data_IF_095958919679
#
_entry.id   IF_095958919679
#
_cell.length_a   1.000
_cell.length_b   1.000
_cell.length_c   1.000
_cell.angle_alpha   90.00
_cell.angle_beta   90.00
_cell.angle_gamma   90.00
#
_symmetry.space_group_name_H-M   'P 1'
#
loop_
_entity.id
_entity.type
_entity.pdbx_description
1 polymer ?
#
# COMPACT_ATOMS: atom_id res chain seq x y z
N UNK A 1 -48.32 12.09 -9.60
CA UNK A 1 -47.55 13.56 -9.42
C UNK A 1 -46.36 13.32 -10.56
N UNK A 2 -46.25 13.21 -11.44
CA UNK A 2 -45.56 13.25 -12.59
C UNK A 2 -44.21 14.48 -12.05
N UNK A 3 -43.00 14.21 -13.43
CA UNK A 3 -42.00 15.15 -13.22
C UNK A 3 -40.35 14.61 -12.51
N UNK A 4 -39.71 14.23 -12.93
CA UNK A 4 -39.17 14.64 -15.02
C UNK A 4 -37.42 13.90 -15.15
N UNK A 5 -38.21 13.51 -16.58
CA UNK A 5 -36.43 12.80 -16.76
C UNK A 5 -35.37 13.43 -17.25
N UNK A 6 -34.47 14.57 -16.70
CA UNK A 6 -33.27 15.15 -17.28
C UNK A 6 -32.50 14.50 -18.52
N UNK A 7 -32.66 14.12 -19.62
CA UNK A 7 -32.15 14.00 -20.68
C UNK A 7 -30.66 14.74 -20.98
N UNK A 8 -29.92 14.61 -20.33
CA UNK A 8 -28.62 15.65 -20.60
C UNK A 8 -27.64 15.15 -22.11
N UNK A 9 -27.89 15.24 -23.30
CA UNK A 9 -26.80 15.08 -23.99
C UNK A 9 -25.41 15.22 -23.83
N UNK A 10 -24.65 14.22 -23.49
CA UNK A 10 -23.41 14.30 -23.30
C UNK A 10 -22.73 15.22 -24.84
N UNK A 11 -22.10 15.87 -25.08
CA UNK A 11 -21.35 16.52 -26.42
C UNK A 11 -19.93 15.70 -26.45
N UNK A 12 -19.77 15.18 -26.83
CA UNK A 12 -18.48 14.45 -27.47
C UNK A 12 -17.58 15.53 -28.12
N UNK A 13 -16.80 15.87 -26.77
CA UNK A 13 -15.60 16.90 -27.39
C UNK A 13 -14.51 16.25 -27.69
N UNK A 14 -14.40 16.78 -29.28
CA UNK A 14 -13.23 16.01 -30.56
C UNK A 14 -11.59 16.11 -29.64
N UNK A 15 -11.21 15.04 -29.72
CA UNK A 15 -9.72 14.58 -29.75
C UNK A 15 -8.11 15.12 -30.35
N UNK A 16 -8.10 15.64 -30.12
CA UNK A 16 -6.29 16.70 -30.81
C UNK A 16 -6.27 16.07 -30.78
N UNK A 17 -5.82 15.16 -32.31
CA UNK A 17 -4.60 14.54 -33.26
C UNK A 17 -3.02 15.06 -32.91
N UNK A 18 -2.76 14.02 -32.36
CA UNK A 18 -1.07 14.30 -31.61
C UNK A 18 -0.50 14.39 -33.29
N UNK A 19 0.69 15.11 -33.53
CA UNK A 19 1.75 14.51 -34.35
C UNK A 19 2.68 13.82 -34.16
N UNK A 20 2.66 12.67 -35.37
CA UNK A 20 3.38 11.49 -34.86
C UNK A 20 5.38 11.84 -34.89
N UNK A 21 5.72 11.15 -33.74
CA UNK A 21 7.03 11.21 -33.00
C UNK A 21 7.69 11.29 -34.45
N UNK A 22 8.72 11.55 -35.03
CA UNK A 22 10.40 11.75 -35.34
C UNK A 22 10.99 10.58 -35.05
N UNK A 23 11.27 9.27 -36.35
CA UNK A 23 12.03 8.26 -36.94
C UNK A 23 13.32 8.71 -35.93
N UNK A 24 13.92 7.86 -35.04
CA UNK A 24 15.44 7.76 -34.72
C UNK A 24 16.16 6.92 -35.83
N UNK A 25 17.11 8.31 -35.89
CA UNK A 25 18.18 8.27 -36.70
C UNK A 25 19.17 7.58 -36.10
N UNK A 26 19.65 6.52 -36.47
CA UNK A 26 20.48 5.37 -36.50
C UNK A 26 22.09 6.02 -36.22
N UNK A 27 22.14 5.96 -35.10
CA UNK A 27 23.80 6.29 -34.02
C UNK A 27 24.74 5.32 -34.27
N UNK A 28 25.46 4.58 -35.20
CA UNK A 28 26.23 3.60 -35.55
C UNK A 28 27.04 4.32 -34.39
N UNK A 29 27.16 3.57 -33.22
CA UNK A 29 28.78 3.46 -32.35
C UNK A 29 29.43 2.09 -32.39
N UNK A 30 30.61 2.18 -32.75
CA UNK A 30 31.31 1.40 -33.23
C UNK A 30 32.01 0.65 -31.43
N UNK A 31 31.99 -0.30 -32.00
CA UNK A 31 32.42 -1.73 -30.90
C UNK A 31 34.01 -0.94 -30.59
N UNK A 32 33.95 -0.73 -29.26
CA UNK A 32 35.37 -0.76 -28.59
C UNK A 32 35.71 -1.90 -27.89
N UNK A 33 36.93 -2.38 -27.95
CA UNK A 33 36.68 -4.21 -27.27
C UNK A 33 37.56 -4.14 -25.92
N UNK A 34 36.76 -5.25 -25.50
CA UNK A 34 37.91 -6.29 -24.52
C UNK A 34 39.25 -5.49 -23.62
N UNK A 35 38.57 -5.35 -22.31
CA UNK A 35 39.40 -5.16 -21.49
C UNK A 35 39.19 -5.95 -20.29
N UNK A 36 39.44 -7.18 -20.83
CA UNK A 36 40.11 -8.22 -20.13
C UNK A 36 40.46 -8.23 -18.92
N UNK A 37 40.28 -7.76 -17.59
CA UNK A 37 40.48 -7.31 -16.47
C UNK A 37 40.26 -8.11 -15.30
N UNK A 38 41.16 -9.19 -14.82
CA UNK A 38 41.11 -9.19 -13.01
C UNK A 38 39.96 -10.63 -12.39
N UNK A 39 39.80 -11.33 -12.89
CA UNK A 39 39.31 -12.67 -11.68
C UNK A 39 40.19 -12.38 -10.38
N UNK A 40 39.51 -11.80 -9.33
CA UNK A 40 40.29 -12.46 -7.67
C UNK A 40 38.64 -12.14 -6.85
N UNK A 41 38.42 -13.31 -6.79
CA UNK A 41 38.13 -13.84 -5.08
C UNK A 41 36.94 -12.89 -4.70
N UNK A 42 35.51 -13.34 -5.23
CA UNK A 42 34.51 -13.20 -4.09
C UNK A 42 34.21 -14.36 -3.12
N UNK A 43 34.51 -15.12 -2.45
CA UNK A 43 34.66 -16.03 -2.04
C UNK A 43 33.05 -16.43 -1.44
N UNK A 44 32.14 -17.43 -2.00
CA UNK A 44 30.94 -17.59 -1.42
C UNK A 44 30.73 -18.02 -0.01
N UNK A 45 29.93 -16.64 0.15
CA UNK A 45 28.63 -16.43 0.78
C UNK A 45 27.84 -17.38 0.50
N UNK A 46 27.99 -18.67 0.06
CA UNK A 46 26.35 -19.44 -0.29
C UNK A 46 25.84 -19.79 1.36
N UNK A 47 25.89 -18.80 2.19
CA UNK A 47 24.68 -18.94 3.04
C UNK A 47 23.64 -19.18 2.34
N UNK A 48 22.71 -20.04 2.82
CA UNK A 48 21.90 -20.62 2.25
C UNK A 48 20.47 -19.92 2.85
N UNK A 49 20.43 -18.55 2.33
CA UNK A 49 19.11 -18.21 2.01
C UNK A 49 17.72 -18.09 1.89
N UNK A 50 17.20 -19.30 2.39
CA UNK A 50 16.19 -19.81 1.98
C UNK A 50 15.26 -18.46 1.54
N UNK A 51 14.66 -18.59 0.16
CA UNK A 51 13.73 -17.33 -0.40
C UNK A 51 12.75 -17.33 0.90
N UNK A 52 12.98 -16.40 2.48
CA UNK A 52 12.07 -16.20 2.75
C UNK A 52 10.25 -16.12 1.89
N UNK A 53 9.87 -16.62 2.16
CA UNK A 53 8.63 -16.39 1.35
C UNK A 53 7.95 -15.50 1.77
N UNK A 54 7.42 -15.08 0.78
CA UNK A 54 7.31 -13.27 1.19
C UNK A 54 5.94 -13.23 2.62
N UNK A 55 6.24 -13.01 3.75
CA UNK A 55 4.94 -13.33 4.44
C UNK A 55 3.71 -12.25 4.06
N UNK A 56 4.18 -11.61 3.62
CA UNK A 56 2.65 -10.75 2.67
C UNK A 56 2.07 -11.56 2.07
N UNK A 57 2.63 -12.73 1.61
CA UNK A 57 1.91 -13.89 1.00
C UNK A 57 0.95 -14.66 2.08
N UNK A 58 1.47 -14.75 2.95
CA UNK A 58 0.49 -15.48 3.85
C UNK A 58 -0.47 -14.78 4.41
N UNK A 59 0.17 -13.03 5.10
CA UNK A 59 -0.73 -12.23 5.71
C UNK A 59 -1.88 -12.36 4.60
N UNK A 60 -1.68 -11.53 3.45
CA UNK A 60 -3.06 -11.52 2.98
C UNK A 60 -4.00 -12.59 2.46
N UNK A 61 -3.64 -14.02 2.35
CA UNK A 61 -4.43 -15.27 2.38
C UNK A 61 -5.13 -14.91 4.02
N UNK A 62 -4.27 -14.82 5.10
CA UNK A 62 -5.28 -14.65 6.40
C UNK A 62 -6.29 -13.67 6.04
N UNK A 63 -6.12 -12.15 5.37
CA UNK A 63 -6.89 -11.31 5.40
C UNK A 63 -8.02 -11.70 4.72
N UNK A 64 -8.01 -12.48 3.21
CA UNK A 64 -8.99 -13.12 2.49
C UNK A 64 -10.19 -13.78 3.67
N UNK A 65 -9.36 -14.76 4.14
CA UNK A 65 -10.27 -15.80 5.33
C UNK A 65 -11.25 -14.70 6.04
N UNK A 66 -10.73 -13.53 6.62
CA UNK A 66 -10.52 -12.93 7.80
C UNK A 66 -12.16 -12.20 6.65
N UNK A 67 -11.76 -11.84 5.60
CA UNK A 67 -13.05 -10.95 4.65
C UNK A 67 -14.54 -12.01 4.48
N UNK A 68 -14.19 -13.38 4.01
CA UNK A 68 -14.78 -14.24 3.85
C UNK A 68 -16.10 -14.25 5.07
N UNK A 69 -14.85 -14.59 6.14
CA UNK A 69 -15.95 -14.73 7.91
C UNK A 69 -16.69 -13.75 7.99
N UNK A 70 -16.28 -12.21 7.99
CA UNK A 70 -17.21 -10.48 7.67
C UNK A 70 -18.40 -11.10 7.12
N UNK A 71 -17.84 -11.32 5.44
CA UNK A 71 -19.48 -11.71 4.84
C UNK A 71 -19.93 -12.87 5.32
N UNK A 72 -19.83 -14.04 5.51
CA UNK A 72 -20.34 -14.74 6.79
C UNK A 72 -21.29 -13.99 7.75
N UNK A 73 -20.91 -13.28 8.34
CA UNK A 73 -20.83 -12.73 9.51
C UNK A 73 -22.04 -11.52 9.19
N UNK A 74 -21.79 -10.67 7.94
CA UNK A 74 -23.10 -9.59 7.44
C UNK A 74 -24.36 -10.80 7.42
N UNK A 75 -24.47 -11.57 6.50
CA UNK A 75 -25.80 -12.94 6.40
C UNK A 75 -26.45 -13.26 7.36
N UNK A 76 -25.14 -13.63 8.50
CA UNK A 76 -25.95 -14.38 10.02
C UNK A 76 -26.68 -13.00 10.63
N UNK A 77 -26.37 -12.09 10.47
CA UNK A 77 -26.40 -10.44 11.12
C UNK A 77 -27.83 -9.69 10.38
N UNK A 78 -28.25 -10.33 9.23
CA UNK A 78 -28.77 -9.54 8.40
C UNK A 78 -30.44 -10.72 8.61
N UNK A 79 -30.11 -11.87 8.83
CA UNK A 79 -31.47 -12.72 9.72
C UNK A 79 -31.81 -12.32 10.83
N UNK A 80 -30.85 -11.90 11.68
CA UNK A 80 -31.00 -11.13 13.14
C UNK A 80 -32.11 -9.87 13.35
N UNK A 81 -32.18 -9.62 12.40
CA UNK A 81 -33.43 -8.19 11.83
C UNK A 81 -32.58 -7.18 12.09
N UNK A 82 -31.26 -6.95 12.55
CA UNK A 82 -30.09 -5.67 12.38
C UNK A 82 -29.53 -5.38 11.03
N UNK A 83 -30.56 -4.61 10.65
CA UNK A 83 -30.64 -4.09 9.16
C UNK A 83 -29.52 -3.16 9.23
N UNK A 84 -29.56 -2.21 10.26
CA UNK A 84 -28.25 -1.12 10.32
C UNK A 84 -27.08 -1.96 10.83
N UNK A 85 -27.08 -2.57 11.75
CA UNK A 85 -25.43 -3.19 11.70
C UNK A 85 -25.33 -3.78 10.70
N UNK A 86 -25.93 -5.07 10.07
CA UNK A 86 -25.70 -5.23 8.62
C UNK A 86 -25.25 -4.30 7.57
N UNK A 87 -25.95 -2.95 7.64
CA UNK A 87 -25.43 -1.81 6.47
C UNK A 87 -23.66 -1.56 6.83
N UNK A 88 -23.35 -1.38 8.41
CA UNK A 88 -22.29 -0.69 8.61
C UNK A 88 -21.40 -1.98 8.42
N UNK A 89 -21.70 -3.60 8.65
CA UNK A 89 -20.67 -4.11 8.47
C UNK A 89 -20.33 -4.58 6.73
N UNK A 90 -21.35 -4.35 5.78
CA UNK A 90 -21.54 -4.25 4.64
C UNK A 90 -20.71 -3.34 3.91
N UNK A 91 -19.93 -2.16 4.39
CA UNK A 91 -19.77 -0.96 3.90
C UNK A 91 -17.85 -1.34 4.27
N UNK A 92 -17.92 -2.09 5.38
CA UNK A 92 -16.23 -2.72 5.67
C UNK A 92 -16.02 -3.66 4.94
N UNK A 93 -16.94 -5.10 4.62
CA UNK A 93 -16.73 -5.65 3.73
C UNK A 93 -16.22 -5.07 2.07
N UNK A 94 -17.24 -4.49 2.07
CA UNK A 94 -16.53 -3.51 0.61
C UNK A 94 -15.55 -2.98 0.49
N UNK A 95 -15.09 -2.29 1.39
CA UNK A 95 -14.00 -1.09 1.34
C UNK A 95 -12.87 -2.70 1.77
N UNK A 96 -12.65 -3.48 2.20
CA UNK A 96 -11.67 -4.67 2.26
C UNK A 96 -11.84 -5.43 1.06
N UNK A 97 -12.78 -5.58 0.38
CA UNK A 97 -13.25 -6.54 -0.94
C UNK A 97 -12.19 -5.24 -2.37
N UNK A 98 -12.36 -4.31 -1.90
CA UNK A 98 -11.86 -3.23 -2.60
C UNK A 98 -10.16 -3.37 -2.56
N UNK A 99 -9.67 -3.28 -1.27
CA UNK A 99 -8.11 -3.07 -0.77
C UNK A 99 -7.75 -4.66 -1.59
N UNK A 100 -8.13 -6.04 -1.89
CA UNK A 100 -7.94 -7.22 -2.34
C UNK A 100 -7.90 -6.94 -3.54
N UNK A 101 -8.78 -6.46 -4.29
CA UNK A 101 -9.31 -6.22 -5.31
C UNK A 101 -8.29 -5.43 -6.47
N UNK A 102 -7.61 -4.44 -6.14
CA UNK A 102 -6.64 -3.37 -6.78
C UNK A 102 -5.94 -3.61 -6.64
N UNK A 103 -5.23 -4.48 -5.37
CA UNK A 103 -3.68 -4.61 -5.31
C UNK A 103 -3.45 -6.04 -6.52
N UNK A 104 -1.92 -5.68 -7.16
CA UNK A 104 -1.45 -6.72 -8.33
C UNK A 104 -1.16 -7.79 -7.79
N UNK A 105 -1.81 -8.55 -8.97
CA UNK A 105 -1.39 -10.77 -8.69
C UNK A 105 -1.34 -10.98 -6.90
N UNK A 106 -2.83 -9.96 -6.25
CA UNK A 106 -3.58 -10.52 -5.32
C UNK A 106 -2.61 -10.41 -3.78
N UNK A 107 -1.75 -9.30 -4.46
CA UNK A 107 -1.27 -8.70 -3.12
C UNK A 107 -2.65 -7.21 -2.25
N UNK A 108 -2.20 -7.17 -1.43
CA UNK A 108 -3.33 -6.17 -0.49
C UNK A 108 -2.76 -4.81 -1.04
N UNK A 109 -3.79 -3.69 -1.25
CA UNK A 109 -2.76 -2.26 -1.68
C UNK A 109 -3.16 -1.56 -0.15
N UNK A 110 -1.80 -1.25 0.14
CA UNK A 110 -1.42 -0.79 1.07
C UNK A 110 -2.51 0.29 1.80
N UNK A 111 -2.81 1.37 1.02
CA UNK A 111 -3.38 2.49 1.23
C UNK A 111 -4.63 2.15 1.92
N UNK A 112 -5.37 1.14 0.90
CA UNK A 112 -6.43 0.62 1.13
C UNK A 112 -6.77 -0.50 2.06
N UNK A 113 -5.56 -0.90 2.57
CA UNK A 113 -5.66 -1.64 3.59
C UNK A 113 -5.33 -1.06 5.02
N UNK A 114 -5.27 0.10 4.87
CA UNK A 114 -4.86 1.04 5.91
C UNK A 114 -6.19 1.48 6.26
N UNK A 115 -6.77 2.21 4.97
CA UNK A 115 -8.59 2.21 5.25
C UNK A 115 -9.26 1.55 5.86
N UNK A 116 -9.35 0.41 5.25
CA UNK A 116 -10.01 -0.87 5.81
C UNK A 116 -9.65 -1.23 7.07
N UNK A 117 -8.75 -1.27 7.87
CA UNK A 117 -8.21 -1.20 9.27
C UNK A 117 -8.73 -0.75 9.42
N UNK A 118 -8.75 0.63 9.62
CA UNK A 118 -9.37 2.02 10.61
C UNK A 118 -11.38 1.65 10.76
N UNK A 119 -11.62 1.27 9.88
CA UNK A 119 -13.09 0.91 9.30
C UNK A 119 -13.42 0.57 9.90
N UNK A 120 -12.90 -0.97 10.08
CA UNK A 120 -13.19 -2.27 11.24
C UNK A 120 -12.60 -1.87 12.19
N UNK A 121 -11.69 -1.25 12.53
CA UNK A 121 -11.68 -0.66 14.32
C UNK A 121 -12.94 -0.04 14.83
N UNK A 122 -12.94 0.73 14.21
CA UNK A 122 -14.31 2.07 14.41
C UNK A 122 -15.50 0.99 14.47
N UNK A 123 -15.83 0.39 13.56
CA UNK A 123 -16.83 -0.51 13.77
C UNK A 123 -16.71 -1.89 14.59
N UNK A 124 -15.47 -2.20 14.96
CA UNK A 124 -15.56 -3.81 16.01
C UNK A 124 -15.90 -2.82 17.06
N UNK A 125 -15.64 -1.74 17.79
CA UNK A 125 -15.69 -0.62 18.85
C UNK A 125 -17.13 -0.35 18.58
N UNK A 126 -17.99 0.09 17.63
CA UNK A 126 -19.42 0.46 17.80
C UNK A 126 -20.13 -0.67 18.17
N UNK A 127 -19.65 -2.29 17.22
CA UNK A 127 -20.55 -3.84 17.71
C UNK A 127 -20.01 -3.77 18.93
N UNK A 128 -18.92 -3.68 19.83
CA UNK A 128 -18.53 -4.02 21.13
C UNK A 128 -19.21 -3.24 22.18
N UNK A 129 -19.75 -2.57 21.65
CA UNK A 129 -20.50 -0.83 22.48
C UNK A 129 -21.73 -1.73 22.67
N UNK A 130 -22.41 -2.01 21.55
CA UNK A 130 -23.43 -2.63 21.08
C UNK A 130 -24.14 -4.07 22.27
N UNK A 131 -22.65 -4.65 22.18
CA UNK A 131 -22.41 -5.86 22.75
C UNK A 131 -22.74 -5.42 24.19
N UNK A 132 -21.84 -4.91 24.60
CA UNK A 132 -22.34 -4.61 26.26
C UNK A 132 -23.27 -3.91 26.79
N UNK A 133 -23.58 -2.82 25.89
CA UNK A 133 -25.14 -2.53 26.71
C UNK A 133 -25.77 -3.44 26.41
N UNK A 134 -26.21 -4.89 25.43
CA UNK A 134 -27.42 -5.85 25.91
C UNK A 134 -27.00 -6.89 26.67
N UNK A 135 -25.36 -6.86 26.80
CA UNK A 135 -24.89 -7.32 28.17
C UNK A 135 -25.69 -6.95 29.37
N UNK A 136 -25.12 -5.97 29.54
CA UNK A 136 -25.76 -4.79 30.90
C UNK A 136 -27.38 -5.00 31.31
N UNK A 137 -27.58 -4.57 30.26
CA UNK A 137 -29.34 -4.34 30.61
C UNK A 137 -30.04 -5.71 30.13
N UNK A 138 -29.40 -6.58 29.74
CA UNK A 138 -29.96 -8.57 29.74
C UNK A 138 -29.30 -8.55 31.26
N UNK A 139 -28.77 -8.45 31.82
CA UNK A 139 -28.39 -9.02 33.38
C UNK A 139 -29.45 -7.98 33.82
N UNK A 140 -29.19 -6.65 34.09
CA UNK A 140 -30.21 -5.79 35.30
C UNK A 140 -31.64 -6.23 35.16
N UNK A 141 -32.41 -6.71 33.92
CA UNK A 141 -34.26 -7.23 33.36
C UNK A 141 -33.82 -8.30 34.09
N UNK A 142 -32.73 -9.43 33.56
CA UNK A 142 -33.11 -10.40 34.70
C UNK A 142 -32.80 -10.42 35.83
N UNK A 143 -32.25 -9.63 36.79
CA UNK A 143 -32.33 -9.66 38.42
C UNK A 143 -33.47 -9.13 38.89
N UNK A 144 -34.29 -7.96 37.66
CA UNK A 144 -35.63 -7.87 38.12
C UNK A 144 -36.52 -9.37 38.05
N UNK A 145 -36.27 -9.80 37.45
CA UNK A 145 -36.94 -11.28 37.07
C UNK A 145 -36.51 -12.60 37.33
N UNK A 146 -37.15 -12.35 39.35
CA UNK A 146 -36.03 -13.30 39.93
C UNK A 146 -36.55 -14.72 40.21
N UNK A 147 -37.46 -14.82 38.40
CA UNK A 147 -37.88 -16.66 38.44
C UNK A 147 -38.16 -17.05 37.36
N UNK A 148 -37.78 -16.26 36.25
CA UNK A 148 -37.67 -16.73 34.62
C UNK A 148 -36.39 -17.83 34.26
N UNK A 149 -36.81 -18.98 34.36
CA UNK A 149 -35.74 -19.91 33.64
C UNK A 149 -34.81 -19.35 32.13
N UNK A 150 -33.81 -19.13 32.31
CA UNK A 150 -32.54 -18.94 31.86
C UNK A 150 -32.84 -19.33 30.02
N UNK A 151 -33.24 -18.77 29.45
CA UNK A 151 -33.62 -19.35 28.07
C UNK A 151 -31.85 -18.78 27.21
N UNK A 152 -31.20 -20.19 27.05
CA UNK A 152 -29.76 -19.56 26.12
C UNK A 152 -30.59 -19.04 24.72
N UNK A 153 -31.60 -18.52 24.16
CA UNK A 153 -31.86 -17.97 23.12
C UNK A 153 -31.42 -16.66 23.43
N UNK A 154 -31.77 -16.01 24.83
CA UNK A 154 -31.21 -14.74 24.91
C UNK A 154 -30.25 -14.54 24.90
N UNK A 155 -28.88 -15.28 24.94
CA UNK A 155 -27.34 -14.97 24.81
C UNK A 155 -27.33 -15.15 23.15
N UNK A 156 -28.02 -15.44 22.75
CA UNK A 156 -27.32 -15.81 21.16
C UNK A 156 -27.40 -14.23 20.29
N UNK A 157 -28.12 -13.28 20.62
CA UNK A 157 -28.13 -11.93 20.41
C UNK A 157 -26.52 -11.35 20.74
N UNK A 158 -25.95 -11.01 21.78
CA UNK A 158 -25.02 -10.49 22.61
C UNK A 158 -23.52 -11.11 22.13
N UNK A 159 -23.97 -12.44 22.45
CA UNK A 159 -22.96 -13.51 22.06
C UNK A 159 -22.51 -13.11 20.33
N UNK A 160 -23.46 -13.35 19.24
CA UNK A 160 -23.18 -12.64 17.79
C UNK A 160 -22.18 -11.08 17.65
N UNK A 161 -22.77 -10.11 18.91
CA UNK A 161 -22.41 -8.75 18.83
C UNK A 161 -20.74 -9.10 18.84
N UNK A 162 -20.56 -9.72 19.92
CA UNK A 162 -18.95 -9.93 20.02
C UNK A 162 -18.00 -10.90 19.34
N UNK A 163 -19.09 -11.49 18.82
CA UNK A 163 -17.93 -12.60 17.64
C UNK A 163 -17.83 -11.74 16.50
N UNK A 164 -18.63 -10.55 16.26
CA UNK A 164 -18.61 -9.87 15.48
C UNK A 164 -17.56 -8.80 15.58
N UNK A 165 -17.75 -8.04 17.02
CA UNK A 165 -16.35 -7.26 17.33
C UNK A 165 -15.34 -7.70 17.20
N UNK A 166 -15.38 -8.92 17.34
CA UNK A 166 -13.72 -9.63 17.79
C UNK A 166 -13.46 -9.63 16.43
N UNK A 167 -14.11 -10.77 15.06
CA UNK A 167 -14.00 -10.80 13.83
C UNK A 167 -13.05 -9.49 13.47
N UNK A 168 -13.90 -8.10 13.47
CA UNK A 168 -13.62 -6.55 13.37
C UNK A 168 -12.26 -6.51 13.80
N UNK A 169 -11.62 -6.76 15.20
CA UNK A 169 -10.77 -6.14 15.98
C UNK A 169 -9.85 -6.86 15.13
N UNK A 170 -9.94 -8.23 14.66
CA UNK A 170 -8.52 -9.49 14.63
C UNK A 170 -8.47 -8.80 13.15
N UNK A 171 -9.25 -8.27 12.40
CA UNK A 171 -9.20 -7.39 11.04
C UNK A 171 -8.05 -6.12 11.05
N UNK A 172 -8.53 -5.33 11.51
CA UNK A 172 -8.16 -4.38 11.85
C UNK A 172 -6.69 -4.52 12.65
N UNK A 173 -6.55 -5.28 13.22
CA UNK A 173 -5.08 -5.86 13.74
C UNK A 173 -4.33 -6.76 12.76
N UNK A 174 -4.72 -7.44 12.10
CA UNK A 174 -3.92 -7.65 10.66
C UNK A 174 -3.52 -7.15 9.78
N UNK A 175 -4.40 -5.96 9.53
CA UNK A 175 -4.38 -4.85 8.07
C UNK A 175 -3.59 -3.96 9.25
N UNK A 176 -3.14 -3.60 10.64
CA UNK A 176 -2.08 -2.60 11.17
C UNK A 176 -0.79 -3.70 11.21
N UNK A 177 -0.72 -4.73 11.12
CA UNK A 177 0.34 -5.50 11.02
C UNK A 177 0.42 -5.36 9.53
N UNK A 178 -0.25 -5.57 8.17
CA UNK A 178 0.29 -5.30 6.77
C UNK A 178 0.61 -4.23 6.78
N UNK A 179 0.39 -2.89 7.25
CA UNK A 179 0.31 -1.60 6.87
C UNK A 179 1.91 -1.34 7.77
N UNK A 180 2.44 -2.80 9.09
CA UNK A 180 3.66 -1.98 9.46
C UNK A 180 4.58 -2.68 8.19
N UNK A 181 4.63 -3.69 8.04
CA UNK A 181 5.31 -4.54 7.02
C UNK A 181 5.64 -3.79 6.11
N UNK A 182 4.68 -3.15 5.08
CA UNK A 182 4.81 -2.02 4.02
C UNK A 182 5.73 -1.21 4.69
N UNK A 183 5.49 -0.39 5.61
CA UNK A 183 6.14 0.91 6.26
C UNK A 183 7.23 0.56 6.16
N UNK A 184 7.93 -0.92 6.55
CA UNK A 184 9.40 -1.36 6.57
C UNK A 184 9.92 -1.74 5.52
N UNK A 185 9.27 -1.97 4.37
CA UNK A 185 10.06 -2.29 2.90
C UNK A 185 9.84 -0.54 2.48
N UNK A 186 8.84 0.20 2.88
CA UNK A 186 9.17 1.72 2.02
C UNK A 186 9.92 2.22 2.18
N UNK A 187 10.47 2.33 3.68
CA UNK A 187 11.54 3.06 4.38
C UNK A 187 12.86 2.41 3.78
N UNK A 188 12.71 1.45 3.47
CA UNK A 188 14.11 0.57 2.73
C UNK A 188 13.70 0.76 1.18
N UNK A 189 13.21 0.98 0.59
CA UNK A 189 13.08 1.78 -1.25
C UNK A 189 12.99 3.29 -0.54
N UNK A 190 12.92 4.10 0.14
CA UNK A 190 12.85 5.34 0.18
C UNK A 190 14.73 5.44 0.15
N UNK A 191 15.20 4.90 0.92
CA UNK A 191 17.15 4.89 0.70
C UNK A 191 17.45 4.47 -0.65
N UNK A 192 16.23 4.03 -1.38
CA UNK A 192 17.05 3.63 -2.95
C UNK A 192 17.19 5.30 -3.36
N UNK A 193 18.30 5.37 -4.16
CA UNK A 193 18.69 6.55 -4.44
C UNK A 193 17.79 7.02 -5.85
N UNK A 194 16.83 8.28 -5.71
CA UNK A 194 16.31 8.80 -6.57
C UNK A 194 16.76 9.06 -7.96
N UNK A 195 18.23 8.23 -8.19
CA UNK A 195 18.06 7.77 -9.42
C UNK A 195 17.30 6.81 -10.45
N UNK A 196 15.70 7.21 -10.56
CA UNK A 196 14.93 6.34 -10.95
C UNK A 196 15.53 5.42 -12.31
N UNK A 197 16.50 5.53 -12.79
CA UNK A 197 17.10 4.56 -13.35
C UNK A 197 18.47 4.04 -13.67
N UNK A 198 18.86 2.73 -14.04
CA UNK A 198 19.83 1.96 -14.11
C UNK A 198 21.16 3.10 -14.67
N UNK A 199 20.47 3.75 -15.52
CA UNK A 199 21.31 4.49 -16.70
C UNK A 199 21.73 5.51 -15.78
N UNK A 200 20.76 6.83 -15.02
CA UNK A 200 21.08 7.28 -14.17
C UNK A 200 21.98 7.41 -13.03
N UNK A 201 21.82 6.20 -12.66
CA UNK A 201 22.43 5.30 -11.97
C UNK A 201 23.87 5.13 -12.19
N UNK A 202 24.34 4.87 -13.17
CA UNK A 202 25.65 4.66 -14.44
C UNK A 202 26.66 5.99 -14.42
N UNK A 203 25.80 7.07 -14.70
CA UNK A 203 26.02 8.17 -14.76
C UNK A 203 26.70 8.85 -13.77
N UNK A 204 25.78 8.88 -12.97
CA UNK A 204 26.17 9.53 -11.32
C UNK A 204 27.42 8.76 -10.59
N UNK A 205 27.56 7.35 -11.03
CA UNK A 205 28.60 6.96 -10.66
C UNK A 205 30.00 7.30 -11.82
N UNK A 206 29.65 7.29 -13.05
CA UNK A 206 30.84 7.98 -14.23
C UNK A 206 31.24 9.27 -13.44
N UNK A 207 30.39 10.31 -12.66
CA UNK A 207 31.11 11.54 -12.95
C UNK A 207 31.65 12.02 -11.36
N UNK A 208 31.01 10.93 -10.43
CA UNK A 208 31.88 10.99 -9.29
C UNK A 208 33.20 10.19 -9.62
N UNK A 209 33.69 9.15 -10.17
CA UNK A 209 34.78 8.58 -10.74
C UNK A 209 35.94 9.82 -11.50
N UNK A 210 34.92 10.42 -11.97
CA UNK A 210 35.30 11.30 -12.73
C UNK A 210 36.28 13.11 -11.71
N UNK A 211 34.96 13.00 -10.75
CA UNK A 211 35.22 14.19 -10.26
C UNK A 211 36.93 13.82 -8.88
N UNK A 212 37.02 12.33 -8.22
CA UNK A 212 37.98 12.45 -7.09
C UNK A 212 39.21 12.10 -8.13
N UNK A 213 39.58 11.95 -9.37
CA UNK A 213 40.75 12.09 -10.32
C UNK A 213 41.14 13.59 -10.27
N UNK A 214 39.95 14.17 -10.13
CA UNK A 214 40.67 15.66 -10.41
C UNK A 214 40.99 16.51 -8.78
N UNK A 215 40.95 15.86 -7.52
CA UNK A 215 41.40 16.09 -6.42
C UNK A 215 42.49 15.75 -6.07
N UNK A 216 42.93 14.62 -6.19
CA UNK A 216 44.43 13.79 -6.10
C UNK A 216 45.56 14.28 -6.89
N UNK A 217 45.07 14.95 -7.85
CA UNK A 217 46.41 15.12 -8.88
C UNK A 217 46.76 16.74 -8.78
N UNK A 218 46.54 17.79 -7.76
CA UNK A 218 46.79 18.95 -7.81
C UNK A 218 47.84 19.28 -6.33
N UNK A 219 48.50 18.76 -5.97
CA UNK A 219 49.34 19.03 -4.75
C UNK A 219 50.72 19.01 -5.28
N UNK A 220 51.29 19.40 -6.17
CA UNK A 220 52.25 19.95 -6.46
C UNK A 220 52.51 20.65 -8.10
N UNK A 221 51.96 21.74 -7.55
CA UNK A 221 52.69 23.07 -8.02
C UNK A 221 52.03 24.59 -7.50
N UNK A 222 52.93 25.12 -6.55
CA UNK A 222 52.86 26.37 -6.16
C UNK A 222 52.93 27.36 -7.69
N UNK A 223 52.35 28.01 -8.43
CA UNK A 223 52.27 28.81 -9.29
C UNK A 223 50.89 29.73 -9.38
N UNK A 224 50.87 30.81 -8.36
CA UNK A 224 51.20 32.42 -8.92
C UNK A 224 49.23 32.17 -9.25
N UNK A 225 48.51 32.87 -8.31
CA UNK A 225 47.17 33.71 -8.73
C UNK A 225 46.94 34.00 -10.24
N UNK A 226 46.22 33.68 -10.30
CA UNK A 226 45.13 33.62 -11.22
C UNK A 226 43.86 33.23 -11.28
N UNK A 227 42.45 34.12 -11.09
CA UNK A 227 41.09 33.09 -10.67
C UNK A 227 40.97 33.01 -12.10
N UNK A 228 40.31 31.50 -12.33
CA UNK A 228 39.97 30.90 -13.15
C UNK A 228 38.31 31.33 -12.85
N UNK A 229 37.74 32.29 -13.59
CA UNK A 229 36.27 32.46 -14.06
C UNK A 229 35.61 31.22 -14.20
N UNK A 230 35.01 30.34 -13.22
CA UNK A 230 34.56 29.52 -13.92
C UNK A 230 33.28 29.04 -15.12
N UNK A 231 32.79 30.03 -15.27
CA UNK A 231 31.35 30.52 -16.03
C UNK A 231 31.99 31.62 -17.40
N UNK A 232 32.60 31.80 -18.08
CA UNK A 232 32.16 32.69 -19.35
C UNK A 232 31.70 32.30 -20.76
N UNK A 233 30.26 31.79 -20.22
CA UNK A 233 29.48 31.44 -21.69
C UNK A 233 28.46 32.10 -21.75
N UNK A 234 28.66 33.05 -22.83
CA UNK A 234 27.82 33.84 -23.12
C UNK A 234 26.42 33.21 -23.62
N UNK A 235 25.72 33.88 -22.96
CA UNK A 235 23.70 33.50 -23.08
C UNK A 235 23.77 34.00 -24.39
N UNK A 236 23.18 33.04 -25.51
CA UNK A 236 22.70 33.21 -26.37
C UNK A 236 21.41 33.68 -26.35
N UNK A 237 20.81 34.79 -26.93
CA UNK A 237 19.19 34.73 -26.70
C UNK A 237 18.81 34.17 -27.86
N UNK A 238 18.04 33.41 -27.70
CA UNK A 238 17.19 32.95 -28.80
C UNK A 238 16.07 34.05 -28.93
N UNK A 239 15.50 34.05 -30.70
CA UNK A 239 14.92 34.91 -31.32
C UNK A 239 13.32 34.14 -31.04
#
# INVERSE_FOLDING_TARGET
>A
QALAQGSGTLHAQGRPEHPAPPAPLGGGMSASPETAGEAAGGANEAGSGAPAAPLAGRVGRGLLALLAAEALLVVARWRTADARGALLMLTVVAVGALAVSVGPRGSVDEVYGGYYGLMALVSGLLDLNLAIENFVWGEWRHVRASSAKMSLASFAKPMMYLVCALAQLLSAFVAYLLYKDAERDGELDASEPVLATPHQARIYNAVLSHSERRASGQTSQPAILAPVKPFAGSAHRLP
#
